data_IF_293805456685
#
_entry.id   IF_293805456685
#
_cell.length_a   1.000
_cell.length_b   1.000
_cell.length_c   1.000
_cell.angle_alpha   90.00
_cell.angle_beta   90.00
_cell.angle_gamma   90.00
#
_symmetry.space_group_name_H-M   'P 1'
#
loop_
_entity.id
_entity.type
_entity.pdbx_description
1 polymer ?
#
# COMPACT_ATOMS: atom_id res chain seq x y z
N UNK A 1 -6.62 -46.70 4.73
CA UNK A 1 -6.27 -46.38 3.93
C UNK A 1 -6.42 -44.93 3.67
N UNK A 2 -5.82 -43.93 4.51
CA UNK A 2 -6.84 -42.58 4.18
C UNK A 2 -5.81 -41.99 2.70
N UNK A 3 -6.80 -42.07 2.39
CA UNK A 3 -6.88 -41.07 0.55
C UNK A 3 -5.78 -39.72 0.83
N UNK A 4 -4.78 -39.89 0.07
CA UNK A 4 -3.71 -38.96 -0.22
C UNK A 4 -4.61 -37.65 -0.64
N UNK A 5 -4.70 -36.99 -0.05
CA UNK A 5 -4.98 -35.76 -0.67
C UNK A 5 -4.51 -34.83 -1.58
N UNK A 6 -5.13 -34.63 -2.34
CA UNK A 6 -4.04 -34.12 -3.74
C UNK A 6 -4.22 -32.84 -3.37
N UNK A 7 -2.67 -32.37 -2.94
CA UNK A 7 -2.57 -31.03 -2.50
C UNK A 7 -1.32 -30.25 -3.43
N UNK A 8 -1.29 -28.99 -3.21
CA UNK A 8 -0.42 -28.08 -3.70
C UNK A 8 0.01 -27.17 -2.81
N UNK A 9 1.45 -27.27 -3.04
CA UNK A 9 2.19 -26.03 -1.82
C UNK A 9 2.80 -24.96 -2.52
N UNK A 10 1.91 -23.82 -2.14
CA UNK A 10 2.09 -22.48 -2.46
C UNK A 10 3.36 -21.87 -1.67
N UNK A 11 4.11 -21.06 -2.37
CA UNK A 11 5.31 -20.33 -1.01
C UNK A 11 4.88 -18.92 -0.94
N UNK A 12 5.65 -18.25 0.09
CA UNK A 12 5.14 -16.99 0.53
C UNK A 12 6.37 -16.27 0.88
N UNK A 13 6.77 -14.98 0.92
CA UNK A 13 8.17 -14.26 1.47
C UNK A 13 7.73 -12.62 1.37
N UNK A 14 8.39 -12.59 2.22
CA UNK A 14 9.01 -11.03 2.34
C UNK A 14 9.93 -10.46 2.00
N UNK A 15 9.93 -8.84 1.35
CA UNK A 15 11.72 -8.71 0.82
C UNK A 15 12.41 -8.99 1.65
N UNK A 16 12.63 -8.69 2.95
CA UNK A 16 13.71 -8.83 3.25
C UNK A 16 13.93 -10.98 4.16
N UNK A 17 13.01 -11.35 3.30
CA UNK A 17 13.42 -13.01 3.57
C UNK A 17 12.97 -13.74 5.23
N UNK A 18 12.80 -12.49 6.51
CA UNK A 18 12.83 -12.73 7.19
C UNK A 18 11.42 -13.75 7.78
N UNK A 19 10.57 -13.08 7.24
CA UNK A 19 9.02 -14.25 7.00
C UNK A 19 9.16 -15.07 5.44
N UNK A 20 9.20 -16.29 5.87
CA UNK A 20 9.35 -17.00 4.42
C UNK A 20 8.51 -18.52 5.23
N UNK A 21 7.55 -18.86 4.32
CA UNK A 21 6.55 -20.21 4.48
C UNK A 21 6.27 -20.59 2.99
N UNK A 22 5.72 -21.56 3.25
CA UNK A 22 5.20 -22.95 2.83
C UNK A 22 3.39 -22.87 3.24
N UNK A 23 2.56 -22.87 2.38
CA UNK A 23 1.36 -23.78 2.80
C UNK A 23 0.84 -24.84 1.96
N UNK A 24 0.53 -25.92 2.48
CA UNK A 24 -0.04 -26.84 1.42
C UNK A 24 -1.79 -26.99 1.94
N UNK A 25 -2.11 -26.87 0.28
CA UNK A 25 -3.82 -26.28 -0.03
C UNK A 25 -4.52 -27.54 -1.16
N UNK A 26 -5.44 -28.22 -0.41
CA UNK A 26 -6.27 -29.26 -1.60
C UNK A 26 -6.52 -28.47 -2.93
N UNK A 27 -6.00 -29.23 -3.65
CA UNK A 27 -6.00 -28.54 -4.98
C UNK A 27 -7.45 -27.96 -5.47
N UNK A 28 -8.35 -28.77 -4.81
CA UNK A 28 -10.10 -28.81 -4.90
C UNK A 28 -10.09 -27.57 -4.75
N UNK A 29 -9.47 -26.96 -3.86
CA UNK A 29 -9.69 -25.20 -2.96
C UNK A 29 -9.27 -24.03 -4.21
N UNK A 30 -8.61 -24.72 -5.21
CA UNK A 30 -8.05 -23.76 -6.37
C UNK A 30 -9.28 -23.60 -7.36
N UNK A 31 -9.03 -22.04 -7.66
CA UNK A 31 -8.16 -21.00 -7.48
C UNK A 31 -8.98 -20.40 -6.30
N UNK A 32 -8.21 -19.04 -5.15
CA UNK A 32 -8.59 -18.95 -4.50
C UNK A 32 -9.42 -17.67 -4.95
N UNK A 33 -10.70 -16.82 -4.21
CA UNK A 33 -11.01 -15.34 -4.46
C UNK A 33 -9.52 -15.12 -3.93
N UNK A 34 -9.02 -13.69 -4.71
CA UNK A 34 -8.73 -12.20 -3.61
C UNK A 34 -9.65 -11.48 -3.42
N UNK A 35 -9.96 -10.78 -2.57
CA UNK A 35 -10.52 -9.38 -2.38
C UNK A 35 -9.58 -8.08 -2.05
N UNK A 36 -9.87 -7.56 -2.46
CA UNK A 36 -9.53 -5.76 -2.18
C UNK A 36 -10.10 -5.03 -0.82
N UNK A 37 -9.61 -5.33 -0.08
CA UNK A 37 -10.00 -3.97 1.10
C UNK A 37 -9.84 -2.80 0.92
N UNK A 38 -10.69 -2.10 1.23
CA UNK A 38 -10.36 -0.61 0.89
C UNK A 38 -10.49 0.29 2.32
N UNK A 39 -11.06 -0.56 3.69
CA UNK A 39 -11.20 0.21 4.48
C UNK A 39 -9.95 0.93 5.17
N UNK A 40 -10.82 2.28 5.90
CA UNK A 40 -9.68 3.17 6.52
C UNK A 40 -8.35 2.16 7.16
N UNK A 41 -8.92 1.37 8.03
CA UNK A 41 -7.82 0.49 9.16
C UNK A 41 -6.89 -0.26 7.86
N UNK A 42 -6.95 -1.25 7.31
CA UNK A 42 -6.43 -1.59 5.66
C UNK A 42 -5.15 -0.62 5.10
N UNK A 43 -6.20 0.22 4.77
CA UNK A 43 -5.39 1.77 4.38
C UNK A 43 -3.88 1.98 4.93
N UNK A 44 -4.22 2.13 6.21
CA UNK A 44 -3.38 3.23 7.17
C UNK A 44 -3.04 2.10 8.13
N UNK A 45 -2.55 1.42 7.94
CA UNK A 45 -2.39 -0.34 8.54
C UNK A 45 -1.26 -0.80 7.43
N UNK A 46 -1.25 -0.79 6.36
CA UNK A 46 -0.50 -1.45 5.68
C UNK A 46 0.37 -0.05 4.77
N UNK A 47 -0.20 0.91 4.33
CA UNK A 47 0.49 2.13 3.75
C UNK A 47 -0.12 1.95 1.85
N UNK A 48 -0.81 1.33 1.69
CA UNK A 48 -1.64 1.24 0.37
C UNK A 48 -2.32 1.21 0.63
N UNK A 49 -2.85 1.57 -1.07
CA UNK A 49 -4.20 2.06 -1.43
C UNK A 49 -5.45 1.14 -1.12
N UNK A 50 -5.07 -0.07 -0.80
CA UNK A 50 -5.82 -1.44 -0.35
C UNK A 50 -4.70 -2.51 -0.28
N UNK A 51 -5.35 -3.71 -0.02
CA UNK A 51 -5.24 -4.78 0.50
C UNK A 51 -5.18 -6.46 -0.19
N UNK A 52 -5.00 -7.08 -0.33
CA UNK A 52 -5.30 -8.26 -1.35
C UNK A 52 -4.89 -9.28 -0.49
N UNK A 53 -6.31 -9.97 -0.07
CA UNK A 53 -6.51 -10.90 0.53
C UNK A 53 -7.32 -12.57 0.40
N UNK A 54 -7.17 -13.23 0.75
CA UNK A 54 -7.86 -14.35 0.87
C UNK A 54 -7.95 -15.09 2.04
N UNK A 55 -8.91 -16.11 1.86
CA UNK A 55 -8.92 -17.00 3.10
C UNK A 55 -8.62 -18.33 2.90
N UNK A 56 -7.65 -18.91 4.01
CA UNK A 56 -7.21 -20.28 3.64
C UNK A 56 -8.34 -20.85 3.77
N UNK A 57 -8.70 -22.28 3.60
CA UNK A 57 -9.32 -23.11 4.46
C UNK A 57 -8.78 -23.49 5.93
N UNK A 58 -10.34 -23.77 6.59
CA UNK A 58 -10.23 -24.06 7.68
C UNK A 58 -9.15 -24.93 8.56
N UNK A 59 -8.38 -24.96 9.59
CA UNK A 59 -7.21 -26.15 9.55
C UNK A 59 -6.50 -25.81 8.93
N UNK A 60 -6.09 -25.15 7.55
CA UNK A 60 -5.13 -25.08 6.76
C UNK A 60 -4.16 -23.74 7.93
N UNK A 61 -2.25 -23.68 7.65
CA UNK A 61 -1.76 -23.37 8.48
C UNK A 61 -0.66 -23.11 7.80
N UNK A 62 0.20 -21.99 7.44
CA UNK A 62 1.24 -21.92 6.80
C UNK A 62 2.64 -22.85 7.62
N UNK A 63 3.52 -23.04 6.97
CA UNK A 63 4.53 -23.79 7.37
C UNK A 63 6.10 -22.90 7.37
N UNK A 64 6.24 -22.63 8.09
CA UNK A 64 7.73 -21.71 8.03
C UNK A 64 8.89 -22.27 7.92
N UNK A 65 9.51 -22.01 6.99
CA UNK A 65 10.93 -22.28 6.36
C UNK A 65 12.47 -21.81 7.58
N UNK A 66 12.30 -22.20 8.23
CA UNK A 66 13.83 -21.80 8.69
C UNK A 66 14.65 -21.48 7.97
N UNK A 67 15.02 -20.00 8.49
CA UNK A 67 15.05 -19.36 10.06
C UNK A 67 13.58 -18.83 10.51
N UNK A 68 13.37 -18.79 9.17
CA UNK A 68 11.98 -18.47 9.66
C UNK A 68 10.53 -19.16 10.83
N UNK A 69 10.05 -18.09 11.19
CA UNK A 69 9.21 -18.52 12.54
C UNK A 69 8.12 -17.33 12.64
N UNK A 70 7.16 -17.72 13.73
CA UNK A 70 6.00 -16.64 14.15
C UNK A 70 6.89 -15.66 14.76
N UNK A 71 7.75 -15.79 15.52
CA UNK A 71 8.47 -14.63 15.86
C UNK A 71 9.25 -13.70 15.24
N UNK A 72 9.45 -14.01 13.95
CA UNK A 72 9.80 -12.85 13.13
C UNK A 72 8.27 -11.98 12.51
N UNK A 73 7.26 -12.62 13.06
CA UNK A 73 6.05 -11.63 13.22
C UNK A 73 5.61 -10.59 14.55
N UNK A 74 5.11 -9.43 14.40
CA UNK A 74 4.65 -8.62 14.63
C UNK A 74 3.09 -8.93 14.70
N UNK A 75 2.35 -8.71 15.98
CA UNK A 75 0.81 -8.80 16.05
C UNK A 75 0.53 -7.84 16.51
N UNK A 76 -0.54 -7.29 15.34
CA UNK A 76 -0.82 -5.38 16.05
C UNK A 76 -2.50 -5.87 16.23
N UNK A 77 -2.83 -6.00 17.16
CA UNK A 77 -4.10 -5.85 17.70
C UNK A 77 -5.01 -4.67 18.28
N UNK A 78 -6.38 -4.31 17.54
CA UNK A 78 -7.34 -3.03 17.85
C UNK A 78 -7.90 -3.92 19.09
N UNK A 79 -8.41 -3.03 19.92
CA UNK A 79 -9.46 -3.40 20.60
C UNK A 79 -10.75 -3.47 20.33
N UNK A 80 -11.28 -4.97 20.16
CA UNK A 80 -12.77 -5.48 19.77
C UNK A 80 -12.24 -6.06 18.21
N UNK A 81 -11.28 -5.88 17.68
CA UNK A 81 -10.88 -6.55 16.65
C UNK A 81 -11.26 -8.43 16.39
N UNK A 82 -11.32 -8.96 15.62
CA UNK A 82 -11.50 -10.50 15.84
C UNK A 82 -10.71 -11.23 14.87
N UNK A 83 -9.11 -10.45 14.88
CA UNK A 83 -7.76 -10.53 13.93
C UNK A 83 -6.82 -10.00 14.46
N UNK A 84 -5.78 -10.48 14.43
CA UNK A 84 -4.66 -9.49 14.55
C UNK A 84 -3.83 -9.48 13.04
N UNK A 85 -3.96 -8.23 13.48
CA UNK A 85 -2.91 -7.42 11.93
C UNK A 85 -1.55 -7.95 11.88
N UNK A 86 -0.97 -8.46 11.12
CA UNK A 86 0.55 -9.52 11.33
C UNK A 86 1.22 -9.20 10.06
N UNK A 87 2.91 -8.49 10.60
CA UNK A 87 3.66 -8.10 9.50
C UNK A 87 4.89 -8.52 9.67
N UNK A 88 5.75 -8.37 9.35
CA UNK A 88 6.89 -8.81 9.40
C UNK A 88 7.83 -8.11 10.35
N UNK A 89 8.37 -8.10 11.30
CA UNK A 89 9.29 -7.02 11.87
C UNK A 89 10.18 -6.80 11.85
N UNK A 90 11.08 -6.80 10.91
CA UNK A 90 12.12 -6.46 10.14
C UNK A 90 11.71 -5.60 9.03
N UNK A 91 11.17 -6.07 8.34
CA UNK A 91 10.62 -4.69 6.79
C UNK A 91 9.47 -4.87 6.73
N UNK A 92 8.58 -4.56 8.44
CA UNK A 92 7.02 -4.45 7.97
C UNK A 92 6.30 -4.93 6.52
N UNK A 93 6.43 -5.38 6.14
CA UNK A 93 5.63 -6.36 5.31
C UNK A 93 4.34 -6.83 6.07
N UNK A 94 3.16 -6.70 5.27
CA UNK A 94 1.32 -7.10 5.80
C UNK A 94 2.25 -8.43 4.93
N UNK A 95 1.59 -9.16 5.94
CA UNK A 95 1.58 -10.78 6.12
C UNK A 95 0.17 -11.71 6.04
N UNK A 96 -0.77 -10.63 6.81
CA UNK A 96 -1.60 -12.12 7.04
C UNK A 96 -2.51 -11.04 7.98
N UNK A 97 -4.65 -11.14 7.76
CA UNK A 97 -4.69 -11.35 9.55
C UNK A 97 -4.89 -12.35 9.79
N UNK A 98 -4.90 -13.09 10.86
CA UNK A 98 -4.94 -14.21 11.88
C UNK A 98 -6.19 -14.13 12.55
N UNK A 99 -7.21 -14.63 12.55
CA UNK A 99 -8.04 -14.70 13.53
C UNK A 99 -7.71 -14.91 14.96
N UNK A 100 -8.62 -14.19 15.71
CA UNK A 100 -8.30 -14.30 17.33
C UNK A 100 -8.54 -16.01 17.66
N UNK A 101 -9.46 -16.29 17.61
CA UNK A 101 -10.87 -17.54 17.93
C UNK A 101 -10.09 -18.58 17.28
N UNK A 102 -10.17 -18.42 15.91
CA UNK A 102 -10.55 -19.29 14.85
C UNK A 102 -9.34 -19.42 14.85
N UNK A 103 -7.80 -18.60 14.41
CA UNK A 103 -6.48 -18.85 14.36
C UNK A 103 -6.49 -19.31 12.71
N UNK A 104 -7.87 -19.00 12.10
CA UNK A 104 -7.95 -19.18 11.06
C UNK A 104 -7.21 -17.81 9.90
N UNK A 105 -6.08 -17.98 9.16
CA UNK A 105 -5.01 -17.32 8.12
C UNK A 105 -5.70 -16.16 6.65
N UNK A 106 -6.12 -14.73 7.05
CA UNK A 106 -6.35 -14.43 5.71
C UNK A 106 -4.90 -13.76 5.27
N UNK A 107 -4.25 -14.48 4.45
CA UNK A 107 -2.80 -13.93 4.03
C UNK A 107 -2.94 -12.82 3.14
N UNK A 108 -1.81 -11.75 2.70
CA UNK A 108 -1.26 -11.32 1.82
C UNK A 108 -1.40 -12.31 0.55
N UNK A 109 -2.36 -12.41 -0.78
CA UNK A 109 -2.11 -13.39 -1.67
C UNK A 109 -0.21 -12.31 -2.78
N UNK A 110 -0.30 -11.12 -2.31
CA UNK A 110 0.63 -10.00 -2.95
C UNK A 110 2.51 -10.35 -2.63
N UNK A 111 2.54 -11.59 -1.32
CA UNK A 111 3.57 -12.26 -1.28
C UNK A 111 3.89 -13.62 -1.63
N UNK A 112 3.19 -13.95 -2.35
CA UNK A 112 3.22 -15.38 -2.70
C UNK A 112 4.08 -15.01 -4.07
N UNK A 113 5.04 -16.51 -4.64
CA UNK A 113 5.97 -16.28 -5.74
C UNK A 113 4.70 -16.74 -6.79
N UNK A 114 4.14 -17.88 -6.50
CA UNK A 114 2.89 -18.68 -7.44
C UNK A 114 1.48 -18.16 -7.40
N UNK A 115 1.92 -16.66 -7.69
CA UNK A 115 0.45 -15.81 -8.12
C UNK A 115 0.28 -15.60 -9.64
N UNK A 116 -1.08 -15.54 -9.81
CA UNK A 116 -2.09 -16.25 -11.24
C UNK A 116 -2.96 -16.59 -11.38
N UNK A 117 -3.78 -16.82 -11.91
CA UNK A 117 -5.44 -17.06 -11.87
C UNK A 117 -5.48 -18.49 -11.62
N UNK A 118 -4.66 -18.79 -11.95
CA UNK A 118 -4.75 -20.29 -11.34
C UNK A 118 -4.62 -21.26 -9.81
N UNK A 119 -4.05 -19.95 -9.04
CA UNK A 119 -3.84 -19.73 -7.14
C UNK A 119 -4.85 -18.93 -7.05
N UNK A 120 -4.69 -17.66 -7.51
CA UNK A 120 -5.04 -17.10 -6.99
C UNK A 120 -6.16 -15.91 -8.00
N UNK A 121 -7.34 -15.75 -8.15
CA UNK A 121 -8.49 -14.72 -9.01
C UNK A 121 -9.00 -13.51 -8.18
N UNK A 122 -8.63 -12.48 -8.47
CA UNK A 122 -8.64 -11.15 -7.83
C UNK A 122 -10.07 -10.87 -8.94
N UNK A 123 -10.75 -10.04 -8.10
CA UNK A 123 -12.42 -10.32 -8.04
C UNK A 123 -13.47 -9.61 -7.67
N UNK A 124 -12.63 -9.24 -6.36
CA UNK A 124 -13.99 -9.04 -5.37
C UNK A 124 -13.37 -7.12 -4.92
N UNK A 125 -14.29 -6.73 -4.85
CA UNK A 125 -13.98 -4.96 -3.76
C UNK A 125 -15.17 -5.21 -2.47
N UNK A 126 -14.30 -5.35 -1.15
CA UNK A 126 -14.88 -4.99 -0.10
C UNK A 126 -14.39 -3.57 0.53
N UNK A 127 -16.00 -2.85 1.04
CA UNK A 127 -15.65 -1.55 1.87
C UNK A 127 -14.96 -0.67 1.08
N UNK A 128 -14.77 -0.67 -0.71
CA UNK A 128 -14.76 0.81 -1.40
C UNK A 128 -15.70 2.04 -0.55
N UNK A 129 -16.64 1.70 -0.19
CA UNK A 129 -17.42 2.84 0.17
C UNK A 129 -16.95 3.80 1.27
N UNK A 130 -15.76 2.70 1.83
CA UNK A 130 -15.42 3.14 3.11
C UNK A 130 -13.81 3.87 2.82
N UNK A 131 -14.20 4.86 1.15
CA UNK A 131 -13.00 5.61 1.12
C UNK A 131 -13.70 6.41 0.12
N UNK A 132 -14.06 8.02 0.62
CA UNK A 132 -14.48 9.24 0.10
C UNK A 132 -14.01 9.22 -1.83
N UNK A 133 -14.53 8.99 -2.48
CA UNK A 133 -14.12 9.13 -3.53
C UNK A 133 -13.62 7.71 -4.21
N UNK A 134 -14.19 6.89 -3.60
CA UNK A 134 -13.47 5.53 -4.11
C UNK A 134 -12.06 4.62 -3.98
N UNK A 135 -11.31 6.10 -4.22
CA UNK A 135 -10.20 5.34 -3.84
C UNK A 135 -9.67 5.00 -5.59
N UNK A 136 -8.78 3.67 -5.12
CA UNK A 136 -8.23 2.82 -6.33
C UNK A 136 -9.68 2.24 -6.71
N UNK A 137 -10.39 1.85 -5.96
CA UNK A 137 -11.96 0.83 -6.72
C UNK A 137 -12.06 1.61 -7.79
N UNK A 138 -12.30 2.93 -8.21
CA UNK A 138 -12.90 3.36 -9.13
C UNK A 138 -11.92 3.10 -10.87
N UNK A 139 -10.72 2.60 -10.57
CA UNK A 139 -9.45 2.43 -11.26
C UNK A 139 -9.47 0.85 -11.82
N UNK A 140 -10.41 0.01 -10.94
CA UNK A 140 -10.72 -1.21 -10.97
C UNK A 140 -11.69 -1.92 -11.07
N UNK A 141 -12.79 -1.31 -12.30
CA UNK A 141 -14.16 -1.70 -12.40
C UNK A 141 -13.90 -3.10 -12.87
N UNK A 142 -13.35 -3.61 -13.50
CA UNK A 142 -13.16 -4.95 -14.31
C UNK A 142 -11.92 -5.63 -14.06
N UNK A 143 -11.87 -6.49 -14.93
CA UNK A 143 -10.43 -7.70 -14.94
C UNK A 143 -11.03 -8.50 -16.27
N UNK A 144 -9.89 -8.06 -17.09
CA UNK A 144 -10.50 -9.56 -18.84
C UNK A 144 -11.94 -9.50 -18.89
N UNK A 145 -12.58 -8.09 -19.28
CA UNK A 145 -13.83 -7.84 -19.12
C UNK A 145 -14.94 -8.81 -17.92
N UNK A 146 -14.72 -8.95 -16.87
CA UNK A 146 -15.66 -9.01 -15.68
C UNK A 146 -15.54 -8.47 -14.68
N UNK A 147 -16.82 -7.99 -14.59
CA UNK A 147 -16.56 -6.89 -13.65
C UNK A 147 -16.72 -7.05 -12.19
N UNK A 148 -16.02 -6.48 -11.28
CA UNK A 148 -15.54 -6.80 -9.84
C UNK A 148 -16.90 -6.88 -8.97
N UNK A 149 -16.92 -7.98 -8.65
CA UNK A 149 -18.06 -8.12 -6.97
C UNK A 149 -17.60 -6.93 -6.31
N UNK A 150 -19.09 -6.48 -5.99
CA UNK A 150 -18.58 -5.15 -4.80
C UNK A 150 -19.54 -5.76 -3.29
N UNK A 151 -19.00 -5.45 -1.89
CA UNK A 151 -19.39 -5.55 -1.08
C UNK A 151 -19.58 -4.57 -0.09
N UNK A 152 -20.61 -3.85 0.65
CA UNK A 152 -20.28 -3.05 1.68
C UNK A 152 -21.15 -3.43 1.93
N UNK A 153 -20.93 -2.85 3.71
CA UNK A 153 -21.63 -2.96 4.56
C UNK A 153 -23.01 -2.37 4.32
N UNK A 154 -24.10 -2.57 5.24
CA UNK A 154 -25.37 -2.05 5.00
C UNK A 154 -25.24 -0.09 5.42
N UNK A 155 -25.65 1.10 4.90
CA UNK A 155 -25.25 2.12 5.38
C UNK A 155 -25.48 2.85 6.82
N UNK A 156 -26.78 2.12 7.39
CA UNK A 156 -26.91 1.93 8.76
C UNK A 156 -25.99 1.27 9.87
N UNK A 157 -25.23 0.67 9.52
CA UNK A 157 -24.25 -0.01 9.88
C UNK A 157 -22.87 0.75 10.23
N UNK A 158 -22.78 0.68 11.64
CA UNK A 158 -21.31 1.27 12.37
C UNK A 158 -20.35 0.76 11.05
N UNK A 159 -19.85 -0.77 10.57
CA UNK A 159 -19.22 -0.89 9.64
C UNK A 159 -19.14 -0.01 8.22
N UNK A 160 -20.23 0.35 7.55
CA UNK A 160 -20.08 1.41 6.90
C UNK A 160 -20.15 3.04 7.29
N UNK A 161 -19.50 3.33 8.25
CA UNK A 161 -19.20 4.50 9.00
C UNK A 161 -17.43 4.80 8.41
N UNK A 162 -18.07 6.21 7.93
CA UNK A 162 -16.43 6.46 7.07
C UNK A 162 -15.40 6.99 8.10
N UNK A 163 -14.00 7.10 7.68
CA UNK A 163 -12.98 7.68 8.29
C UNK A 163 -13.45 8.89 8.05
N UNK A 164 -13.88 10.07 8.88
CA UNK A 164 -13.50 11.30 8.19
C UNK A 164 -12.06 11.95 8.75
N UNK A 165 -11.39 12.86 7.40
CA UNK A 165 -10.22 13.39 7.66
C UNK A 165 -10.49 14.97 8.03
N UNK A 166 -9.65 15.42 9.15
CA UNK A 166 -10.21 17.18 8.92
C UNK A 166 -8.93 17.84 8.44
N UNK A 167 -9.35 18.83 7.47
CA UNK A 167 -8.29 20.00 6.90
C UNK A 167 -7.44 20.07 7.83
N UNK A 168 -6.13 20.40 8.04
CA UNK A 168 -5.36 20.74 8.89
C UNK A 168 -4.09 22.15 8.38
N UNK A 169 -4.32 22.84 8.84
CA UNK A 169 -3.41 24.39 8.99
C UNK A 169 -2.31 24.50 9.68
N UNK A 170 -1.20 24.72 9.13
CA UNK A 170 0.06 24.73 10.22
C UNK A 170 -0.08 26.34 10.54
N UNK A 171 1.14 25.96 12.09
CA UNK A 171 1.42 27.76 12.09
C UNK A 171 1.30 28.86 11.47
N UNK A 172 1.91 29.03 9.88
CA UNK A 172 1.58 30.15 8.98
C UNK A 172 0.65 30.29 8.81
N UNK A 173 -0.60 29.52 8.85
CA UNK A 173 -2.05 29.78 8.27
C UNK A 173 -1.93 28.72 7.06
N UNK A 174 -1.08 28.38 6.43
CA UNK A 174 -1.17 27.27 5.41
C UNK A 174 -1.68 25.79 5.69
N UNK A 175 -2.41 25.41 4.49
CA UNK A 175 -2.68 24.13 4.37
C UNK A 175 -1.89 22.91 4.74
N UNK A 176 -2.03 21.92 5.28
CA UNK A 176 -0.60 20.88 5.67
C UNK A 176 -1.70 19.52 5.42
N UNK A 177 -0.92 19.05 4.64
CA UNK A 177 -1.35 17.55 4.76
C UNK A 177 -0.91 16.63 5.94
N UNK A 178 -1.38 16.10 6.12
CA UNK A 178 -1.31 14.60 7.60
C UNK A 178 -0.83 13.29 6.88
N UNK A 179 0.18 12.74 7.10
CA UNK A 179 0.71 11.23 6.90
C UNK A 179 0.71 11.04 8.40
N UNK A 180 0.00 9.71 8.29
CA UNK A 180 -0.12 9.31 9.90
C UNK A 180 -0.45 7.39 9.45
N UNK A 181 0.05 6.99 10.47
CA UNK A 181 -0.75 5.13 10.05
C UNK A 181 -1.70 4.78 11.17
N UNK A 182 -2.21 3.64 11.03
CA UNK A 182 -3.75 3.56 11.84
C UNK A 182 -3.57 3.82 13.51
N UNK A 183 -2.18 3.61 14.34
CA UNK A 183 -2.41 3.70 15.30
C UNK A 183 -1.41 4.68 16.00
N UNK A 184 -1.00 5.78 15.11
CA UNK A 184 -0.82 7.36 15.32
C UNK A 184 0.87 7.44 15.52
N UNK A 185 1.47 6.12 16.01
CA UNK A 185 2.45 6.35 16.41
C UNK A 185 3.54 7.06 15.41
N UNK A 186 3.23 7.14 14.24
CA UNK A 186 3.97 7.56 13.12
C UNK A 186 3.17 8.52 12.37
N UNK A 187 3.52 10.05 12.60
CA UNK A 187 2.50 11.23 11.97
C UNK A 187 3.58 12.50 12.28
N UNK A 188 3.27 13.24 10.86
CA UNK A 188 3.82 14.07 10.43
C UNK A 188 2.68 14.82 9.15
N UNK A 189 3.41 15.88 9.19
CA UNK A 189 2.51 16.98 7.91
C UNK A 189 3.40 17.43 6.97
N UNK A 190 2.93 17.90 5.87
CA UNK A 190 4.01 17.94 4.97
C UNK A 190 3.46 19.32 4.17
N UNK A 191 3.87 20.76 3.63
CA UNK A 191 3.20 21.52 2.76
C UNK A 191 2.76 21.29 1.28
N UNK A 192 1.64 22.10 1.03
CA UNK A 192 1.93 21.99 -0.69
C UNK A 192 3.33 22.40 -0.90
N UNK A 193 4.03 22.39 -2.30
CA UNK A 193 4.77 23.13 -2.94
C UNK A 193 5.31 24.30 -2.66
N UNK A 194 6.40 24.48 -2.08
CA UNK A 194 6.54 26.19 -1.62
C UNK A 194 7.40 26.67 -3.01
N UNK A 195 7.44 28.11 -2.89
CA UNK A 195 7.92 28.58 -3.87
C UNK A 195 9.58 28.31 -4.07
N UNK A 196 10.49 28.57 -2.83
CA UNK A 196 11.89 27.37 -2.94
C UNK A 196 11.79 26.12 -4.11
N UNK A 197 11.30 25.12 -3.73
CA UNK A 197 10.70 23.74 -4.45
C UNK A 197 10.25 23.99 -5.93
N UNK A 198 9.19 25.33 -5.64
CA UNK A 198 8.93 25.17 -7.63
C UNK A 198 10.02 26.41 -8.04
N UNK A 199 10.86 27.05 -7.57
CA UNK A 199 12.00 27.34 -8.54
C UNK A 199 13.16 27.06 -8.22
N UNK A 200 13.67 25.65 -7.10
CA UNK A 200 14.77 24.82 -7.76
C UNK A 200 14.81 23.77 -8.88
N UNK A 201 15.89 23.48 -9.87
CA UNK A 201 16.18 22.82 -10.79
C UNK A 201 16.02 21.43 -9.99
N UNK A 202 16.13 21.03 -9.26
CA UNK A 202 16.14 19.59 -8.74
C UNK A 202 14.83 19.74 -8.42
N UNK A 203 14.25 20.42 -7.00
CA UNK A 203 12.99 19.93 -6.53
C UNK A 203 11.79 20.23 -7.22
N UNK A 204 11.41 21.00 -8.57
CA UNK A 204 10.75 21.34 -9.22
C UNK A 204 10.30 20.18 -10.12
N UNK A 205 10.98 19.14 -9.89
CA UNK A 205 11.02 17.76 -10.64
C UNK A 205 10.00 16.81 -10.52
N UNK A 206 9.28 17.19 -9.05
CA UNK A 206 8.76 16.74 -7.78
C UNK A 206 7.43 17.31 -7.72
N UNK A 207 7.35 18.65 -8.72
CA UNK A 207 6.34 19.06 -8.28
C UNK A 207 5.38 19.43 -9.23
N UNK A 208 4.42 19.04 -9.51
CA UNK A 208 3.26 18.83 -10.63
C UNK A 208 3.29 19.60 -11.67
N UNK A 209 3.57 19.12 -12.89
CA UNK A 209 3.23 20.36 -14.43
C UNK A 209 2.13 20.51 -14.78
N UNK A 210 1.49 20.39 -14.17
CA UNK A 210 -0.67 20.90 -14.97
C UNK A 210 -0.63 21.71 -13.38
N UNK A 211 -0.48 21.62 -11.67
CA UNK A 211 -0.61 22.21 -11.08
C UNK A 211 0.72 22.48 -10.03
N UNK A 212 0.87 23.74 -9.86
CA UNK A 212 1.97 24.27 -9.06
C UNK A 212 1.73 24.15 -7.68
N UNK A 213 0.79 23.80 -7.40
CA UNK A 213 0.26 23.70 -5.81
C UNK A 213 -0.39 21.98 -5.28
N UNK A 214 0.32 21.13 -6.09
CA UNK A 214 0.16 19.73 -6.25
C UNK A 214 1.56 18.81 -6.27
N UNK A 215 1.82 18.01 -5.53
CA UNK A 215 2.77 16.59 -5.80
C UNK A 215 2.63 16.05 -6.45
N UNK A 216 3.64 15.22 -7.13
CA UNK A 216 3.63 14.05 -7.78
C UNK A 216 2.69 13.04 -7.47
N UNK A 217 2.00 12.09 -8.19
CA UNK A 217 1.74 10.97 -7.58
C UNK A 217 1.91 9.90 -8.43
N UNK A 218 1.96 8.61 -8.08
CA UNK A 218 1.47 7.55 -9.26
C UNK A 218 1.75 6.41 -8.52
N UNK A 219 1.06 5.48 -9.09
CA UNK A 219 0.85 3.73 -8.68
C UNK A 219 2.58 2.86 -8.99
N UNK A 220 2.53 2.49 -8.29
CA UNK A 220 4.57 1.41 -8.24
C UNK A 220 3.72 0.09 -7.96
N UNK A 221 4.37 -0.47 -9.29
CA UNK A 221 3.75 -2.09 -9.20
C UNK A 221 4.91 -2.81 -8.97
N UNK A 222 6.26 -2.65 -8.85
CA UNK A 222 7.59 -3.42 -8.91
C UNK A 222 7.48 -4.33 -7.49
N UNK A 223 8.26 -5.49 -7.91
CA UNK A 223 8.15 -6.37 -6.86
C UNK A 223 8.61 -6.65 -5.83
N UNK A 224 9.48 -5.06 -5.47
CA UNK A 224 10.08 -5.05 -4.20
C UNK A 224 8.84 -4.21 -3.44
N UNK A 225 8.25 -3.16 -3.97
CA UNK A 225 7.08 -2.23 -3.75
C UNK A 225 6.15 -3.22 -2.75
N UNK A 226 5.92 -4.30 -3.69
CA UNK A 226 5.31 -5.50 -3.34
C UNK A 226 5.52 -6.78 -2.47
N UNK A 227 6.78 -6.55 -2.04
CA UNK A 227 7.24 -7.72 -1.33
C UNK A 227 7.66 -6.40 0.20
N UNK A 228 7.51 -5.60 -0.17
CA UNK A 228 7.51 -4.17 1.31
C UNK A 228 6.26 -4.61 1.84
N UNK A 229 5.35 -4.07 0.77
CA UNK A 229 3.91 -3.61 1.52
C UNK A 229 3.13 -4.94 1.54
N UNK A 230 3.17 -5.40 1.56
CA UNK A 230 2.20 -6.75 1.06
C UNK A 230 0.88 -6.72 0.37
N UNK A 231 1.18 -5.80 -0.89
CA UNK A 231 -0.15 -5.33 -1.77
C UNK A 231 0.40 -5.58 -3.11
N UNK A 232 -0.47 -5.60 -4.23
CA UNK A 232 0.39 -5.73 -5.62
C UNK A 232 0.62 -4.41 -5.99
N UNK A 233 -0.15 -3.34 -5.48
CA UNK A 233 0.33 -1.98 -5.94
C UNK A 233 0.66 -1.22 -4.69
N UNK A 234 1.31 -0.12 -4.52
CA UNK A 234 1.40 1.30 -3.43
C UNK A 234 1.45 2.45 -4.36
N UNK A 235 0.82 3.47 -3.14
CA UNK A 235 0.77 4.61 -4.21
C UNK A 235 1.73 5.44 -3.63
N UNK A 236 2.53 6.04 -4.57
CA UNK A 236 3.90 7.36 -4.09
C UNK A 236 3.53 8.33 -4.11
N UNK A 237 3.94 9.75 -3.24
CA UNK A 237 3.94 10.95 -3.99
C UNK A 237 5.52 11.22 -3.21
N UNK A 238 5.83 12.02 -3.68
CA UNK A 238 7.34 12.97 -3.33
C UNK A 238 7.39 13.82 -3.03
N UNK A 239 8.13 14.07 -1.79
CA UNK A 239 8.18 15.11 -1.14
C UNK A 239 9.59 15.54 -0.39
N UNK A 240 10.24 16.86 -0.45
CA UNK A 240 11.53 17.03 0.07
C UNK A 240 11.13 17.03 0.98
N UNK A 241 12.34 16.13 1.90
CA UNK A 241 11.88 15.69 3.33
C UNK A 241 12.37 16.86 4.60
N UNK A 242 12.98 18.39 4.16
CA UNK A 242 13.45 19.16 4.79
C UNK A 242 11.49 20.20 4.75
N UNK A 243 10.72 19.88 4.55
CA UNK A 243 9.51 20.16 4.88
C UNK A 243 8.70 19.80 5.45
N UNK A 244 8.86 17.98 6.14
CA UNK A 244 7.87 17.69 7.00
C UNK A 244 8.06 18.15 8.08
N UNK A 245 6.89 18.28 8.87
CA UNK A 245 6.73 19.05 10.27
C UNK A 245 6.00 18.00 11.02
N UNK A 246 6.41 17.66 12.52
CA UNK A 246 8.26 17.94 12.82
C UNK A 246 9.55 17.55 11.74
N UNK A 247 10.48 18.23 11.64
CA UNK A 247 11.81 18.08 10.85
C UNK A 247 12.01 16.51 11.10
N UNK A 248 12.32 16.08 9.92
CA UNK A 248 12.54 14.25 9.96
C UNK A 248 14.13 14.15 9.32
N UNK A 249 14.52 14.04 9.95
CA UNK A 249 16.10 13.62 9.44
C UNK A 249 16.62 12.58 8.41
N UNK A 250 17.91 12.60 7.75
CA UNK A 250 17.62 11.35 6.31
C UNK A 250 17.66 10.21 7.15
N UNK A 251 17.69 9.56 8.50
CA UNK A 251 17.52 8.36 8.68
C UNK A 251 15.98 7.90 8.93
N UNK A 252 15.35 8.59 8.80
CA UNK A 252 13.80 8.65 8.56
C UNK A 252 13.08 8.15 9.84
N UNK A 253 13.92 8.25 10.99
CA UNK A 253 13.37 8.28 12.59
C UNK A 253 11.81 9.22 12.73
N UNK A 254 11.07 9.08 12.89
CA UNK A 254 9.88 9.96 13.99
C UNK A 254 8.77 8.89 14.57
N UNK A 255 9.03 9.13 15.99
CA UNK A 255 8.08 8.17 16.54
C UNK A 255 8.45 6.82 16.69
N UNK A 256 7.37 6.34 16.19
CA UNK A 256 7.88 4.76 16.38
C UNK A 256 8.16 4.04 14.69
N UNK A 257 8.79 5.04 13.95
CA UNK A 257 9.27 4.43 13.11
C UNK A 257 10.62 3.65 12.93
N UNK A 258 10.54 2.28 12.54
CA UNK A 258 11.95 1.70 11.96
C UNK A 258 12.48 1.63 10.81
N UNK A 259 13.48 1.65 10.22
CA UNK A 259 14.58 1.77 9.30
C UNK A 259 15.03 0.57 8.99
N UNK A 260 15.01 0.30 7.75
CA UNK A 260 16.33 -0.68 7.33
C UNK A 260 16.31 -0.36 5.74
N UNK A 261 17.71 -1.04 5.55
CA UNK A 261 18.73 -0.76 3.93
C UNK A 261 17.85 -2.04 3.52
N UNK A 262 17.10 -1.71 2.32
CA UNK A 262 16.64 -2.78 1.58
C UNK A 262 17.56 -3.08 0.42
N UNK A 263 18.10 -2.64 -0.04
CA UNK A 263 19.61 -2.77 -1.36
C UNK A 263 20.96 -1.44 -1.00
N UNK A 264 21.84 -1.68 -1.48
CA UNK A 264 22.78 -0.45 -1.62
C UNK A 264 22.11 1.01 -2.13
N UNK A 265 22.15 1.72 -0.85
CA UNK A 265 22.05 3.32 -1.03
C UNK A 265 20.19 3.59 -0.89
N UNK A 266 19.26 2.22 -0.58
CA UNK A 266 18.05 2.76 -0.61
C UNK A 266 17.71 2.45 1.25
N UNK A 267 17.27 3.18 1.95
CA UNK A 267 16.51 3.01 3.28
C UNK A 267 14.80 2.89 2.88
N UNK A 268 14.35 2.22 3.76
CA UNK A 268 12.88 2.09 3.89
C UNK A 268 12.61 2.24 5.22
N UNK A 269 11.01 2.76 5.47
CA UNK A 269 10.83 3.39 6.82
C UNK A 269 9.35 2.50 6.98
N UNK A 270 8.84 1.72 7.99
CA UNK A 270 7.49 1.63 8.60
C UNK A 270 7.12 1.75 10.13
N UNK A 271 5.63 1.73 10.60
CA UNK A 271 5.64 1.97 11.48
C UNK A 271 6.16 0.45 12.55
N UNK A 272 6.73 0.53 13.25
CA UNK A 272 7.48 -0.52 14.30
C UNK A 272 5.77 -1.16 15.39
N UNK A 273 5.17 -0.45 15.33
CA UNK A 273 3.74 -1.18 15.95
C UNK A 273 2.94 -1.71 14.78
N UNK A 274 2.05 -0.92 13.51
CA UNK A 274 1.39 -1.25 13.21
C UNK A 274 1.34 -2.15 11.83
N UNK A 275 3.21 -1.86 11.32
CA UNK A 275 3.61 -2.36 10.21
C UNK A 275 3.23 -1.91 8.96
N UNK A 276 2.91 -0.05 8.78
CA UNK A 276 2.60 0.33 7.98
C UNK A 276 3.75 1.42 7.46
N UNK A 277 4.00 1.05 6.33
CA UNK A 277 4.62 1.40 5.32
C UNK A 277 4.76 2.87 5.26
N UNK A 278 5.76 3.51 5.36
CA UNK A 278 5.75 5.36 5.00
C UNK A 278 6.66 5.83 3.73
N UNK A 279 7.94 5.89 4.20
CA UNK A 279 8.92 6.39 3.03
C UNK A 279 9.91 4.98 2.67
N UNK A 280 10.12 5.86 1.42
CA UNK A 280 11.03 5.16 0.76
C UNK A 280 12.22 6.02 -0.01
N UNK A 281 13.32 5.88 0.92
CA UNK A 281 14.38 7.12 0.34
C UNK A 281 15.53 6.29 -0.42
N UNK A 282 16.81 6.68 -1.29
CA UNK A 282 17.36 6.55 -2.14
C UNK A 282 18.62 7.85 -2.28
N UNK A 283 19.90 7.45 -2.20
CA UNK A 283 20.62 8.52 -2.67
C UNK A 283 20.78 9.27 -3.59
N UNK A 284 20.15 8.32 -4.46
CA UNK A 284 19.97 8.87 -5.99
C UNK A 284 19.14 9.95 -5.85
N UNK A 285 18.46 10.19 -4.68
CA UNK A 285 17.45 11.44 -4.61
C UNK A 285 17.97 12.09 -3.55
N UNK A 286 19.10 12.36 -3.07
CA UNK A 286 19.72 13.30 -2.58
C UNK A 286 21.04 14.01 -2.78
N UNK A 287 20.40 15.18 -3.70
CA UNK A 287 21.81 15.94 -4.37
C UNK A 287 22.30 16.53 -2.90
N UNK A 288 21.67 17.11 -1.63
CA UNK A 288 21.89 17.56 -0.69
C UNK A 288 21.30 17.37 0.38
N UNK A 289 21.32 16.99 1.93
CA UNK A 289 20.20 17.36 2.67
C UNK A 289 19.06 18.16 2.56
N UNK A 290 19.13 19.27 2.11
CA UNK A 290 17.89 19.86 2.07
C UNK A 290 17.11 19.96 0.75
N UNK A 291 17.78 19.27 -0.01
CA UNK A 291 17.03 18.51 -1.20
C UNK A 291 16.74 16.68 -1.44
N UNK A 292 16.89 16.54 0.02
CA UNK A 292 16.58 15.20 -0.04
C UNK A 292 15.00 15.08 -0.66
N UNK A 293 14.32 14.07 -1.47
CA UNK A 293 13.48 13.88 -1.91
C UNK A 293 13.19 12.09 -1.41
N UNK A 294 11.80 12.19 -0.63
CA UNK A 294 11.57 10.96 -0.03
C UNK A 294 10.30 10.92 -0.50
N UNK A 295 9.86 9.25 -1.21
CA UNK A 295 8.65 8.42 -1.79
C UNK A 295 7.52 8.83 -0.57
N UNK A 296 6.63 8.94 -0.43
CA UNK A 296 5.68 8.83 0.89
C UNK A 296 4.25 7.91 0.76
N UNK A 297 4.41 6.74 0.96
CA UNK A 297 2.82 5.98 1.21
C UNK A 297 1.61 6.90 1.08
N UNK A 298 0.72 6.37 -0.15
CA UNK A 298 -0.29 7.57 0.04
C UNK A 298 -1.19 6.99 0.82
N UNK A 299 -1.09 5.49 1.14
CA UNK A 299 -2.57 4.89 1.97
C UNK A 299 -1.88 5.18 3.20
N UNK A 300 -1.12 6.70 3.92
CA UNK A 300 -1.17 6.43 4.94
C UNK A 300 -1.50 8.04 4.90
N UNK A 301 -2.21 9.19 3.93
CA UNK A 301 -2.14 10.36 3.59
C UNK A 301 -4.02 10.72 4.60
N UNK A 302 -4.00 11.57 5.09
CA UNK A 302 -5.64 11.94 5.45
C UNK A 302 -5.94 13.12 4.77
N UNK A 303 -6.42 12.89 3.52
CA UNK A 303 -7.24 14.04 2.73
C UNK A 303 -8.24 13.92 3.32
N UNK A 304 -9.06 15.44 3.36
CA UNK A 304 -10.58 15.47 3.53
C UNK A 304 -11.63 14.56 2.13
N UNK A 305 -10.81 14.91 1.20
CA UNK A 305 -11.50 14.58 -0.39
C UNK A 305 -11.42 12.79 -0.45
N UNK A 306 -9.93 12.16 0.29
CA UNK A 306 -10.43 10.90 0.47
C UNK A 306 -8.95 10.05 -0.31
N UNK A 307 -9.07 8.90 -0.95
CA UNK A 307 -7.95 7.95 -0.63
C UNK A 307 -7.42 8.37 -2.08
N UNK A 308 -7.73 9.44 -3.08
CA UNK A 308 -6.72 9.88 -4.17
C UNK A 308 -5.77 11.30 -4.10
N UNK A 309 -6.43 11.76 -2.97
CA UNK A 309 -5.91 13.04 -2.45
C UNK A 309 -5.49 13.94 -3.33
N UNK A 310 -7.02 14.13 -4.26
CA UNK A 310 -6.84 15.04 -5.69
C UNK A 310 -6.52 16.56 -5.15
N UNK A 311 -6.78 17.25 -4.03
CA UNK A 311 -6.37 18.46 -4.12
C UNK A 311 -5.11 19.28 -3.54
N UNK A 312 -3.96 17.71 -3.20
CA UNK A 312 -2.58 17.99 -2.82
C UNK A 312 -2.11 16.92 -4.24
N UNK A 313 -2.16 16.28 -4.76
CA UNK A 313 -1.86 15.04 -5.25
C UNK A 313 -2.17 15.11 -7.63
N UNK A 314 -1.15 15.13 -8.09
CA UNK A 314 -1.30 15.12 -9.37
C UNK A 314 -0.76 13.43 -9.67
N UNK A 315 -1.89 12.61 -9.67
CA UNK A 315 -1.79 11.05 -10.33
C UNK A 315 -0.79 11.36 -11.61
N UNK A 316 0.06 10.37 -12.03
CA UNK A 316 0.28 9.56 -13.66
C UNK A 316 0.04 8.66 -13.88
N UNK A 317 -0.84 8.77 -14.70
CA UNK A 317 -1.62 7.92 -15.67
C UNK A 317 -0.91 6.51 -15.59
N UNK A 318 0.61 6.41 -16.40
CA UNK A 318 1.73 5.25 -16.33
C UNK A 318 1.76 4.63 -14.99
N UNK A 319 1.66 3.25 -14.69
CA UNK A 319 1.70 2.96 -13.80
C UNK A 319 3.05 2.55 -13.80
N UNK A 320 3.96 2.79 -12.61
CA UNK A 320 5.34 2.71 -12.37
C UNK A 320 5.66 0.89 -11.99
N UNK A 321 6.67 0.38 -12.97
CA UNK A 321 7.19 -0.84 -13.31
C UNK A 321 6.35 -1.70 -13.55
N UNK A 322 5.41 -1.29 -14.53
CA UNK A 322 4.25 -2.24 -14.81
C UNK A 322 4.84 -3.82 -15.69
N UNK A 323 5.71 -3.61 -16.39
CA UNK A 323 6.23 -4.83 -16.68
C UNK A 323 6.76 -5.82 -15.46
N UNK A 324 7.33 -5.46 -14.67
CA UNK A 324 7.11 -6.05 -12.78
C UNK A 324 5.94 -6.83 -12.78
N UNK A 325 4.91 -5.49 -12.35
CA UNK A 325 3.42 -6.29 -12.05
C UNK A 325 2.83 -7.34 -13.46
N UNK A 326 3.43 -7.21 -14.43
CA UNK A 326 2.58 -8.07 -15.22
C UNK A 326 3.18 -9.21 -15.10
N UNK A 327 4.50 -9.33 -15.05
CA UNK A 327 4.50 -10.59 -14.47
C UNK A 327 4.36 -11.17 -13.23
N UNK A 328 3.90 -10.86 -12.30
CA UNK A 328 3.08 -10.99 -11.40
C UNK A 328 1.69 -11.70 -11.47
N UNK A 329 1.11 -10.43 -12.18
CA UNK A 329 -0.90 -10.81 -12.45
C UNK A 329 -0.63 -9.84 -13.62
N UNK A 330 -0.64 -10.43 -14.55
CA UNK A 330 -0.77 -9.44 -16.03
C UNK A 330 -2.34 -8.51 -15.91
N UNK A 331 -3.26 -9.63 -15.70
CA UNK A 331 -4.62 -9.18 -15.62
C UNK A 331 -5.04 -7.56 -15.05
N UNK A 332 -4.74 -8.09 -13.98
CA UNK A 332 -5.04 -6.97 -13.03
C UNK A 332 -4.05 -5.81 -13.19
N UNK A 333 -2.87 -5.39 -13.89
CA UNK A 333 -1.99 -4.70 -14.25
C UNK A 333 -2.58 -3.93 -15.23
N UNK A 334 -3.09 -4.88 -16.50
CA UNK A 334 -3.85 -4.66 -17.67
C UNK A 334 -5.12 -3.36 -17.00
N UNK A 335 -5.95 -4.00 -16.33
CA UNK A 335 -7.26 -3.78 -15.94
C UNK A 335 -6.75 -2.15 -14.96
N UNK A 336 -5.79 -2.14 -14.45
CA UNK A 336 -4.82 -1.09 -13.21
C UNK A 336 -4.81 0.15 -14.46
N UNK A 337 -3.65 -0.12 -15.45
CA UNK A 337 -3.67 0.64 -16.30
C UNK A 337 -4.22 1.39 -17.17
N UNK A 338 -5.43 0.52 -17.38
CA UNK A 338 -6.55 0.66 -18.24
C UNK A 338 -7.55 1.95 -17.58
N UNK A 339 -7.63 1.64 -16.29
CA UNK A 339 -8.50 2.51 -15.38
C UNK A 339 -7.70 3.68 -14.99
N UNK A 340 -6.05 3.84 -14.43
CA UNK A 340 -5.59 4.98 -15.04
C UNK A 340 -5.50 5.97 -15.52
N UNK A 341 -6.02 5.18 -16.99
CA UNK A 341 -5.66 6.28 -18.43
C UNK A 341 -6.98 7.11 -18.29
N UNK A 342 -8.03 6.53 -18.08
CA UNK A 342 -9.59 6.90 -17.76
C UNK A 342 -9.47 8.01 -16.82
N UNK A 343 -8.87 7.59 -15.69
CA UNK A 343 -8.88 8.43 -14.48
C UNK A 343 -8.36 9.70 -14.55
N UNK A 344 -7.30 9.87 -15.04
CA UNK A 344 -6.58 11.11 -15.54
C UNK A 344 -7.18 11.62 -16.60
N UNK A 345 -7.21 11.22 -17.53
CA UNK A 345 -7.78 11.86 -18.71
C UNK A 345 -9.20 12.62 -18.18
N UNK A 346 -9.96 12.24 -17.79
CA UNK A 346 -11.50 12.48 -16.66
C UNK A 346 -10.98 13.51 -16.08
N UNK A 347 -10.27 13.41 -15.21
CA UNK A 347 -9.48 14.07 -14.58
C UNK A 347 -8.67 15.66 -14.69
N UNK A 348 -7.93 15.41 -15.63
CA UNK A 348 -6.93 16.41 -16.10
C UNK A 348 -6.81 16.57 -17.88
N UNK A 349 -7.60 16.07 -18.53
CA UNK A 349 -7.67 16.39 -20.02
C UNK A 349 -7.13 15.74 -21.01
N UNK A 350 -5.82 15.64 -20.34
CA UNK A 350 -5.00 15.00 -21.10
C UNK A 350 -4.10 13.54 -20.27
N UNK A 351 -3.49 12.53 -21.03
CA UNK A 351 -2.55 11.65 -20.47
C UNK A 351 -0.84 12.43 -20.72
N UNK A 352 -0.26 13.11 -20.13
CA UNK A 352 1.48 13.04 -19.83
C UNK A 352 2.17 12.13 -19.22
N UNK A 353 3.23 12.10 -20.30
CA UNK A 353 4.29 10.78 -20.11
C UNK A 353 5.23 11.62 -19.83
N UNK A 354 5.38 11.24 -18.71
CA UNK A 354 6.49 11.65 -17.88
C UNK A 354 7.46 10.58 -16.81
N UNK A 355 8.70 10.87 -16.84
CA UNK A 355 9.67 10.03 -15.68
C UNK A 355 9.42 10.82 -14.48
N UNK A 356 9.20 9.89 -13.09
CA UNK A 356 9.18 11.05 -11.67
C UNK A 356 10.96 10.13 -11.39
N UNK A 357 11.49 11.54 -11.04
CA UNK A 357 13.02 11.09 -10.53
C UNK A 357 13.66 10.29 -10.92
#
# INVERSE_FOLDING_TARGET
>A
MTESSDTKTLEAKCSCGSIHFTVDVPKSSLPFPVHLCHCSFCRFSSGSPCVFHTHLPVGVRPKFVGPSSDSNLTHYIVPESRGSWSFCSTCGCHIATIGLESGNWVPSTSIFTDHGPENFQVGRHIYSKSVKGGGISQMLTHIEGREFVVFNPPEDSPKAKLFESEPEVGEDGKDRMRAQCHCGGVSFTFPRPTEEAINDEYLSKFVSPLDKTKWHACFDACDDCRHVTGAHVVGWTFVPLALCEPPIKPDLLIGTAKTYQSSPDVLRSFCGTCGATFFYASEERRPTDRQQVVDIATGVLRAPEGGMAENWLTWRARVGWSDSGKRFDNAFIEALQEGMNKYVLEKEGKIEEYNIG
#
